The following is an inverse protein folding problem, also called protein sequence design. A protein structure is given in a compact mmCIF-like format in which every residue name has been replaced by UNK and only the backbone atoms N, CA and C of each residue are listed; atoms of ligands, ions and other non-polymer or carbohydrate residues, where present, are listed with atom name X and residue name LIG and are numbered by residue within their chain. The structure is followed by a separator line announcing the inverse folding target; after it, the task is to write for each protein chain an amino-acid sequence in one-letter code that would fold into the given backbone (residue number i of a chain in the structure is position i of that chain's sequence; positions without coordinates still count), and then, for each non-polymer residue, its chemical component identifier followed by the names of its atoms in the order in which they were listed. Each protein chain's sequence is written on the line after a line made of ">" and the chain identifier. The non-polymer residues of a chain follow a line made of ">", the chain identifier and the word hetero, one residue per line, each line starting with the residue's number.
data_IF_618124645406
#
_entry.id   IF_618124645406
#
_cell.length_a   1.000
_cell.length_b   1.000
_cell.length_c   1.000
_cell.angle_alpha   90.00
_cell.angle_beta   90.00
_cell.angle_gamma   90.00
#
_symmetry.space_group_name_H-M   'P 1'
#
loop_
_entity.id
_entity.type
_entity.pdbx_description
1 polymer ?
#
# COMPACT_ATOMS: atom_id res chain seq x y z
N UNK A 1 -19.78 25.22 -8.28
CA UNK A 1 -18.26 25.28 -8.78
C UNK A 1 -18.12 23.71 -9.28
N UNK A 2 -17.17 23.75 -10.47
CA UNK A 2 -16.59 22.84 -11.76
C UNK A 2 -15.41 22.19 -10.54
N UNK A 3 -15.61 21.16 -10.30
CA UNK A 3 -14.23 20.42 -9.47
C UNK A 3 -14.10 18.58 -10.86
N UNK A 4 -12.84 18.64 -10.65
CA UNK A 4 -12.61 17.49 -11.21
C UNK A 4 -12.14 16.58 -9.83
N UNK A 5 -12.98 15.17 -10.22
CA UNK A 5 -13.25 14.03 -8.71
C UNK A 5 -12.81 12.63 -9.22
N UNK A 6 -11.50 12.30 -8.94
CA UNK A 6 -11.08 11.47 -9.24
C UNK A 6 -11.23 10.93 -10.85
N UNK A 7 -10.56 12.05 -11.52
CA UNK A 7 -10.70 11.81 -13.04
C UNK A 7 -12.10 12.65 -13.71
N UNK A 8 -13.26 12.52 -13.05
CA UNK A 8 -14.35 12.98 -13.45
C UNK A 8 -14.79 14.56 -12.83
N UNK A 9 -14.82 14.64 -14.22
CA UNK A 9 -15.71 16.44 -14.17
C UNK A 9 -16.80 16.51 -13.34
N UNK A 10 -17.05 17.05 -12.19
CA UNK A 10 -18.71 17.68 -11.51
C UNK A 10 -18.88 19.08 -10.89
N UNK A 11 -20.21 19.34 -11.43
CA UNK A 11 -20.95 20.58 -10.69
C UNK A 11 -21.24 20.13 -9.56
N UNK A 12 -20.67 20.59 -8.33
CA UNK A 12 -20.82 20.91 -6.85
C UNK A 12 -21.66 22.20 -6.35
N UNK A 13 -22.86 21.89 -5.76
CA UNK A 13 -23.74 23.42 -5.92
C UNK A 13 -23.05 23.71 -4.48
N UNK A 14 -23.25 22.90 -3.41
CA UNK A 14 -23.57 23.38 -1.96
C UNK A 14 -21.96 23.51 -1.21
N UNK A 15 -21.24 22.24 -1.67
CA UNK A 15 -20.49 22.09 -0.41
C UNK A 15 -19.29 23.04 -1.09
N UNK A 16 -18.55 23.77 0.08
CA UNK A 16 -18.12 24.50 0.53
C UNK A 16 -16.50 24.65 0.87
N UNK A 17 -16.21 22.93 1.69
CA UNK A 17 -15.27 22.67 2.45
C UNK A 17 -14.57 21.36 1.48
N UNK A 18 -13.75 20.77 1.46
CA UNK A 18 -13.36 18.89 2.06
C UNK A 18 -14.46 18.52 2.64
N UNK A 19 -15.10 18.80 3.93
CA UNK A 19 -15.87 17.89 4.77
C UNK A 19 -16.78 18.11 3.97
N UNK A 20 -17.80 19.47 3.52
CA UNK A 20 -19.15 19.26 2.93
C UNK A 20 -19.28 18.40 1.57
N UNK A 21 -17.79 18.38 0.82
CA UNK A 21 -17.90 17.87 -0.39
C UNK A 21 -18.14 16.33 -0.21
N UNK A 22 -17.39 15.97 0.62
CA UNK A 22 -17.64 14.41 1.19
C UNK A 22 -19.13 14.28 1.72
N UNK A 23 -19.78 14.87 2.20
CA UNK A 23 -21.20 15.09 3.24
C UNK A 23 -21.83 14.85 1.50
N UNK A 24 -21.61 15.67 0.91
CA UNK A 24 -22.71 15.79 -0.38
C UNK A 24 -22.38 14.61 -1.49
N UNK A 25 -21.28 13.88 -1.49
CA UNK A 25 -21.30 12.65 -2.11
C UNK A 25 -21.43 11.62 -1.07
N UNK A 26 -21.87 11.64 0.09
CA UNK A 26 -22.69 10.40 1.44
C UNK A 26 -21.09 9.55 1.34
N UNK A 27 -19.84 9.90 1.36
CA UNK A 27 -18.67 9.39 1.81
C UNK A 27 -18.42 10.03 3.34
N UNK A 28 -18.23 8.85 4.50
CA UNK A 28 -17.68 8.77 5.47
C UNK A 28 -16.35 9.31 5.69
N UNK A 29 -16.23 10.40 5.94
CA UNK A 29 -14.87 11.22 6.19
C UNK A 29 -13.52 10.32 6.64
N UNK A 30 -13.84 9.71 7.59
CA UNK A 30 -13.43 8.59 8.83
C UNK A 30 -12.64 7.42 7.79
N UNK A 31 -13.16 7.11 6.71
CA UNK A 31 -12.55 6.03 5.63
C UNK A 31 -12.09 6.14 4.68
N UNK A 32 -11.61 7.51 4.56
CA UNK A 32 -11.29 8.33 3.21
C UNK A 32 -9.98 8.74 3.72
N UNK A 33 -8.86 9.35 2.71
CA UNK A 33 -8.13 9.86 2.56
C UNK A 33 -8.18 10.88 1.19
N UNK A 34 -8.10 12.34 0.98
CA UNK A 34 -8.55 13.00 -0.23
C UNK A 34 -7.17 13.92 -0.39
N UNK A 35 -6.55 14.15 -1.62
CA UNK A 35 -5.48 14.86 -2.06
C UNK A 35 -6.01 16.13 -2.61
N UNK A 36 -5.60 17.30 -2.60
CA UNK A 36 -6.20 18.17 -3.89
C UNK A 36 -5.07 19.14 -4.06
N UNK A 37 -5.22 18.98 -5.49
CA UNK A 37 -3.93 19.73 -6.15
C UNK A 37 -2.39 19.03 -6.17
N UNK A 38 -2.50 17.46 -5.78
CA UNK A 38 -1.48 16.92 -5.71
C UNK A 38 -1.09 17.07 -4.13
N UNK A 39 -1.58 17.53 -3.18
CA UNK A 39 -1.41 17.88 -2.12
C UNK A 39 -2.29 17.21 -0.99
N UNK A 40 -1.85 16.29 -0.07
CA UNK A 40 -2.66 15.57 0.60
C UNK A 40 -3.10 16.80 1.60
N UNK A 41 -4.32 16.35 2.01
CA UNK A 41 -5.43 16.95 3.03
C UNK A 41 -5.82 16.39 4.05
N UNK A 42 -5.08 16.62 5.47
CA UNK A 42 -5.05 15.87 6.48
C UNK A 42 -6.58 15.49 7.02
N UNK A 43 -6.67 14.48 7.51
CA UNK A 43 -8.23 14.24 8.11
C UNK A 43 -8.76 15.73 8.86
N UNK A 44 -7.93 16.33 9.94
CA UNK A 44 -7.75 17.13 10.81
C UNK A 44 -8.57 18.26 9.87
N UNK A 45 -7.97 18.73 9.14
CA UNK A 45 -8.08 20.00 8.24
C UNK A 45 -9.43 20.08 6.75
N UNK A 46 -9.93 18.93 7.38
CA UNK A 46 -11.00 18.88 5.76
C UNK A 46 -12.39 20.00 6.22
N UNK A 47 -12.49 20.06 7.82
CA UNK A 47 -13.55 20.99 7.95
C UNK A 47 -13.02 22.70 7.62
N UNK A 48 -11.80 22.76 7.49
CA UNK A 48 -10.52 24.03 7.40
C UNK A 48 -10.58 23.91 5.59
N UNK A 49 -10.35 23.26 5.07
CA UNK A 49 -9.94 23.30 3.57
C UNK A 49 -10.62 23.78 2.68
N UNK A 50 -11.16 24.74 2.29
CA UNK A 50 -12.03 26.03 1.30
C UNK A 50 -11.51 24.72 -0.09
N UNK A 51 -12.72 24.74 -0.79
CA UNK A 51 -12.96 24.43 -2.06
C UNK A 51 -12.92 25.34 -3.32
N UNK A 52 -12.09 25.48 -4.57
CA UNK A 52 -12.30 26.52 -5.35
C UNK A 52 -12.92 25.94 -6.52
N UNK A 53 -13.22 26.62 -7.71
CA UNK A 53 -13.71 26.30 -8.93
C UNK A 53 -12.31 25.88 -9.44
N UNK A 54 -11.89 24.85 -10.62
CA UNK A 54 -11.40 23.75 -10.90
C UNK A 54 -10.23 23.20 -10.35
N UNK A 55 -10.70 22.86 -9.09
CA UNK A 55 -9.88 22.01 -8.22
C UNK A 55 -9.95 20.77 -8.25
N UNK A 56 -8.87 20.01 -8.26
CA UNK A 56 -8.37 18.73 -9.05
C UNK A 56 -8.47 17.64 -6.94
N UNK A 57 -9.29 17.04 -7.46
CA UNK A 57 -9.15 15.76 -6.12
C UNK A 57 -9.65 14.69 -5.86
N UNK A 58 -8.28 13.81 -5.37
CA UNK A 58 -7.93 12.70 -5.75
C UNK A 58 -8.98 11.55 -4.32
N UNK A 59 -9.74 11.12 -4.15
CA UNK A 59 -10.36 10.66 -3.34
C UNK A 59 -10.54 9.19 -3.08
N UNK A 60 -9.36 8.91 -1.59
CA UNK A 60 -9.45 7.16 -1.97
C UNK A 60 -9.72 6.48 -0.73
N UNK A 61 -10.22 5.14 -0.66
CA UNK A 61 -10.33 4.58 0.62
C UNK A 61 -9.54 3.66 0.57
N UNK A 62 -9.19 3.57 2.16
CA UNK A 62 -8.03 2.50 2.57
C UNK A 62 -9.48 1.95 3.74
N UNK A 63 -9.04 0.79 4.02
CA UNK A 63 -10.38 0.10 4.77
C UNK A 63 -9.68 -0.64 5.90
N UNK A 64 -9.86 0.18 7.19
CA UNK A 64 -9.37 -0.65 8.29
C UNK A 64 -8.57 0.66 9.23
N UNK A 65 -9.05 1.04 9.88
CA UNK A 65 -8.47 2.01 10.94
C UNK A 65 -7.52 1.14 12.25
N UNK A 66 -6.57 1.34 12.75
CA UNK A 66 -6.11 1.25 13.91
C UNK A 66 -4.89 0.21 14.29
N UNK A 67 -4.03 0.91 14.41
CA UNK A 67 -2.87 -0.04 14.91
C UNK A 67 -3.10 -0.57 16.54
N UNK A 68 -3.49 -1.56 16.60
CA UNK A 68 -3.67 -2.29 17.81
C UNK A 68 -1.93 -2.76 17.86
N UNK A 69 -1.15 -2.19 18.77
CA UNK A 69 -0.34 -3.54 19.14
C UNK A 69 -1.09 -4.44 19.82
N UNK A 70 -0.70 -5.35 19.14
CA UNK A 70 -1.32 -6.56 19.72
C UNK A 70 -0.02 -7.10 20.13
N UNK A 71 0.18 -7.24 21.82
CA UNK A 71 1.14 -8.21 22.36
C UNK A 71 1.50 -9.57 22.05
N UNK A 72 1.70 -9.92 20.86
CA UNK A 72 1.71 -11.27 20.60
C UNK A 72 3.38 -11.42 21.76
N UNK A 73 3.09 -12.03 22.50
CA UNK A 73 3.96 -12.70 23.61
C UNK A 73 3.87 -14.02 23.77
N UNK A 74 4.09 -15.25 23.07
CA UNK A 74 3.90 -16.38 23.16
C UNK A 74 5.54 -17.05 22.92
N UNK A 75 5.96 -18.13 24.25
CA UNK A 75 7.44 -18.35 23.61
C UNK A 75 8.07 -19.69 22.92
N UNK A 76 8.77 -19.47 22.67
CA UNK A 76 9.52 -20.70 21.54
C UNK A 76 9.38 -20.98 20.58
N UNK A 77 8.94 -20.14 19.42
CA UNK A 77 8.54 -20.21 17.76
C UNK A 77 9.72 -19.43 17.25
N UNK A 78 10.65 -19.83 16.47
CA UNK A 78 11.68 -18.48 15.45
C UNK A 78 10.60 -18.13 14.55
N UNK A 79 9.70 -17.33 15.30
CA UNK A 79 8.53 -16.69 14.11
C UNK A 79 9.20 -15.66 13.25
N UNK A 80 8.85 -15.68 11.84
CA UNK A 80 9.18 -14.63 11.11
C UNK A 80 8.67 -13.32 11.52
N UNK A 81 9.76 -12.24 11.41
CA UNK A 81 10.04 -10.85 12.11
C UNK A 81 10.11 -9.74 10.98
N UNK A 82 9.11 -9.18 10.78
CA UNK A 82 9.30 -7.91 9.86
C UNK A 82 8.50 -6.77 10.52
N UNK A 83 9.69 -5.59 10.97
CA UNK A 83 9.88 -4.22 11.31
C UNK A 83 8.50 -4.35 12.74
N UNK A 84 9.19 -5.16 13.91
CA UNK A 84 9.09 -5.58 15.11
C UNK A 84 7.41 -6.58 15.32
N UNK A 85 7.18 -6.76 13.74
CA UNK A 85 5.65 -7.86 13.91
C UNK A 85 6.32 -9.30 14.10
N UNK A 86 5.65 -10.04 14.96
CA UNK A 86 6.10 -11.39 14.82
C UNK A 86 4.83 -12.09 13.98
N UNK A 87 5.34 -12.98 12.64
CA UNK A 87 4.47 -14.07 12.29
C UNK A 87 4.54 -15.31 12.37
N UNK A 88 3.82 -16.30 12.26
CA UNK A 88 3.64 -17.48 12.49
C UNK A 88 3.79 -17.73 10.82
N UNK A 89 3.26 -17.36 10.62
CA UNK A 89 2.70 -17.41 8.97
C UNK A 89 4.29 -16.41 7.84
N UNK A 90 4.89 -17.55 7.22
CA UNK A 90 5.75 -16.80 6.00
C UNK A 90 5.13 -16.72 4.86
N UNK A 91 3.82 -16.85 4.65
CA UNK A 91 3.38 -16.24 3.52
C UNK A 91 2.44 -14.85 3.42
N UNK A 92 2.66 -14.67 2.11
CA UNK A 92 1.87 -13.04 2.40
C UNK A 92 0.95 -13.62 1.15
N UNK A 93 -0.45 -12.53 1.77
CA UNK A 93 -1.56 -13.02 0.09
C UNK A 93 -1.70 -11.61 -0.11
N UNK A 94 -2.12 -11.90 -2.08
CA UNK A 94 -2.74 -10.60 -2.46
C UNK A 94 -4.63 -10.81 -2.35
N UNK A 95 -4.71 -9.65 -2.56
CA UNK A 95 -5.96 -9.33 -2.51
C UNK A 95 -6.62 -9.20 -3.79
N UNK A 96 -5.91 -9.25 -4.63
CA UNK A 96 -6.60 -8.37 -5.85
C UNK A 96 -6.91 -9.34 -7.31
N UNK A 97 -7.09 -10.52 -7.34
CA UNK A 97 -7.46 -11.72 -8.37
C UNK A 97 -8.41 -12.48 -8.20
N UNK A 98 -9.04 -12.63 -6.97
CA UNK A 98 -10.63 -12.90 -6.84
C UNK A 98 -11.45 -12.67 -7.05
N UNK A 99 -13.00 -13.38 -7.03
CA UNK A 99 -14.04 -12.91 -8.50
C UNK A 99 -14.55 -12.23 -6.92
N UNK A 100 -14.84 -12.35 -5.76
CA UNK A 100 -15.41 -11.23 -4.90
C UNK A 100 -14.56 -11.25 -3.62
N UNK A 101 -15.13 -10.06 -2.72
CA UNK A 101 -14.60 -10.15 -1.91
C UNK A 101 -15.01 -11.58 -0.57
N UNK A 102 -16.14 -12.31 -0.39
CA UNK A 102 -16.12 -13.23 0.14
C UNK A 102 -15.22 -14.05 0.07
N UNK A 103 -15.19 -14.94 -1.36
CA UNK A 103 -13.98 -15.33 -2.04
C UNK A 103 -12.47 -15.22 -1.58
N UNK A 104 -12.37 -13.63 -1.61
CA UNK A 104 -10.83 -13.08 -1.00
C UNK A 104 -10.57 -13.44 0.55
N UNK A 105 -11.99 -13.40 1.28
CA UNK A 105 -11.82 -14.05 2.61
C UNK A 105 -11.87 -15.27 2.96
N UNK A 106 -12.38 -15.94 2.44
CA UNK A 106 -11.97 -17.15 2.60
C UNK A 106 -10.83 -17.89 1.69
N UNK A 107 -10.61 -17.31 1.26
CA UNK A 107 -8.55 -17.89 0.14
C UNK A 107 -7.50 -17.35 1.57
N UNK A 108 -8.07 -16.14 2.21
CA UNK A 108 -7.24 -15.98 3.22
C UNK A 108 -6.90 -16.76 4.28
N UNK A 109 -8.38 -16.84 4.91
CA UNK A 109 -8.52 -17.49 6.43
C UNK A 109 -7.90 -19.19 5.61
N UNK A 110 -8.28 -19.94 4.85
CA UNK A 110 -7.90 -21.05 4.14
C UNK A 110 -6.43 -20.91 4.23
N UNK A 111 -5.73 -20.09 3.65
CA UNK A 111 -4.44 -19.99 3.72
C UNK A 111 -3.42 -20.04 4.94
N UNK A 112 -3.93 -19.69 6.16
CA UNK A 112 -3.39 -19.22 7.65
C UNK A 112 -2.18 -17.59 7.25
N UNK A 113 -2.00 -17.38 5.95
CA UNK A 113 -1.78 -15.95 6.00
C UNK A 113 -1.97 -14.88 7.40
N UNK A 114 -0.78 -14.08 8.23
CA UNK A 114 -1.04 -13.20 8.86
C UNK A 114 -1.02 -11.98 8.01
N UNK A 115 -0.28 -11.76 6.93
CA UNK A 115 -0.38 -10.40 5.85
C UNK A 115 -0.94 -10.55 5.04
N UNK A 116 -1.36 -9.67 4.54
CA UNK A 116 -2.55 -9.67 3.30
C UNK A 116 -2.17 -8.51 2.54
N UNK A 117 -1.28 -8.44 0.97
CA UNK A 117 -1.49 -7.08 0.57
C UNK A 117 -2.59 -6.30 -0.12
N UNK A 118 -2.71 -5.11 0.40
CA UNK A 118 -3.60 -4.28 -0.35
C UNK A 118 -3.37 -3.19 -1.59
N UNK A 119 -4.07 -3.33 -2.59
CA UNK A 119 -3.49 -1.59 -3.31
C UNK A 119 -4.78 -0.25 -2.72
N UNK A 120 -4.01 1.14 -3.26
CA UNK A 120 -4.77 2.30 -2.62
C UNK A 120 -5.75 2.12 -4.22
N UNK A 121 -6.94 2.46 -3.52
CA UNK A 121 -8.04 2.45 -4.68
C UNK A 121 -9.10 3.85 -4.87
N UNK A 122 -8.88 4.31 -5.53
CA UNK A 122 -10.42 5.51 -5.65
C UNK A 122 -12.02 4.96 -5.21
N UNK A 123 -11.69 5.64 -4.55
CA UNK A 123 -13.52 5.77 -4.07
C UNK A 123 -14.47 5.56 -5.52
N UNK A 124 -15.87 4.30 -5.03
CA UNK A 124 -16.69 4.48 -6.35
C UNK A 124 -17.64 5.57 -5.85
N UNK A 125 -17.62 7.00 -6.83
CA UNK A 125 -18.01 8.11 -6.46
C UNK A 125 -19.85 7.94 -7.01
N UNK A 126 -20.31 6.42 -8.01
CA UNK A 126 -21.52 6.12 -7.88
C UNK A 126 -22.52 5.62 -7.43
N UNK A 127 -21.83 4.97 -6.42
CA UNK A 127 -22.11 4.15 -5.66
C UNK A 127 -21.53 3.88 -4.17
N UNK A 128 -21.12 4.93 -3.19
CA UNK A 128 -20.31 4.94 -2.42
C UNK A 128 -20.87 3.90 -0.85
N UNK A 129 -22.15 2.99 -1.28
CA UNK A 129 -22.65 2.32 -0.53
C UNK A 129 -21.95 0.72 -0.49
N UNK A 130 -21.25 0.59 -1.77
CA UNK A 130 -20.55 -0.40 -2.21
C UNK A 130 -20.01 -1.07 -1.23
N UNK A 131 -19.32 -2.87 -0.55
CA UNK A 131 -19.01 -3.40 0.30
C UNK A 131 -17.38 -2.91 -0.04
N UNK A 132 -16.63 -2.57 0.98
CA UNK A 132 -15.63 -2.77 0.94
C UNK A 132 -14.33 -4.14 1.28
N UNK A 133 -13.28 -4.08 1.11
CA UNK A 133 -12.86 -5.22 1.55
C UNK A 133 -12.32 -5.38 2.79
N UNK A 134 -12.69 -4.52 3.67
CA UNK A 134 -12.29 -4.83 5.21
C UNK A 134 -13.24 -5.33 5.57
N UNK A 135 -14.57 -5.39 5.01
CA UNK A 135 -15.75 -5.85 5.21
C UNK A 135 -15.63 -6.97 5.81
N UNK A 136 -15.26 -7.58 4.86
CA UNK A 136 -14.26 -9.03 4.57
C UNK A 136 -13.60 -9.25 5.71
N UNK A 137 -12.33 -8.60 5.38
CA UNK A 137 -10.66 -9.17 5.49
C UNK A 137 -10.67 -8.63 6.90
N UNK A 138 -10.75 -8.55 7.99
CA UNK A 138 -10.63 -7.99 9.22
C UNK A 138 -9.45 -7.23 9.78
N UNK A 139 -8.70 -5.89 9.48
CA UNK A 139 -7.49 -5.60 9.71
C UNK A 139 -7.08 -5.82 10.99
N UNK A 140 -7.71 -6.05 11.81
CA UNK A 140 -7.89 -6.68 13.53
C UNK A 140 -6.93 -7.79 13.43
N UNK A 141 -7.47 -8.85 12.43
CA UNK A 141 -6.84 -9.87 12.65
C UNK A 141 -6.21 -10.25 11.26
N UNK A 142 -5.41 -9.59 10.31
CA UNK A 142 -4.38 -9.43 9.39
C UNK A 142 -4.03 -8.11 9.45
N UNK A 143 -2.44 -7.93 9.35
CA UNK A 143 -1.75 -7.50 9.00
C UNK A 143 -1.62 -6.45 6.99
N UNK A 144 -2.03 -5.67 7.91
CA UNK A 144 -2.44 -4.50 5.86
C UNK A 144 -1.11 -4.55 5.51
N UNK A 145 -0.41 -4.88 4.26
CA UNK A 145 0.13 -4.21 3.69
C UNK A 145 -0.05 -3.63 2.59
N UNK A 146 -0.15 -2.13 2.43
CA UNK A 146 -0.71 -1.54 1.12
C UNK A 146 0.79 -1.42 0.69
N UNK A 147 0.22 -1.57 -0.72
CA UNK A 147 1.44 -1.50 -2.08
C UNK A 147 1.03 -0.49 -2.89
N UNK A 148 2.38 -0.31 -4.05
CA UNK A 148 2.11 0.79 -4.83
C UNK A 148 1.92 -0.20 -6.68
N UNK A 149 1.14 -1.29 -6.58
CA UNK A 149 0.94 -1.68 -7.56
C UNK A 149 0.74 -1.06 -8.86
N UNK A 150 1.22 -0.73 -10.15
CA UNK A 150 0.95 0.11 -11.11
C UNK A 150 1.53 1.20 -10.83
N UNK A 151 2.35 1.98 -10.17
CA UNK A 151 3.28 3.08 -10.05
C UNK A 151 4.48 3.03 -11.10
N UNK A 152 4.70 3.56 -11.72
CA UNK A 152 6.16 3.43 -12.78
C UNK A 152 6.90 4.78 -12.25
N UNK A 153 6.92 5.74 -11.21
CA UNK A 153 7.47 6.72 -11.15
C UNK A 153 7.53 6.53 -9.15
N UNK A 154 8.91 7.44 -8.60
CA UNK A 154 9.17 7.63 -7.28
C UNK A 154 7.73 8.40 -6.88
N UNK A 155 7.57 9.38 -7.77
CA UNK A 155 6.46 10.48 -7.33
C UNK A 155 5.35 9.72 -7.09
N UNK A 156 5.16 9.21 -7.54
CA UNK A 156 3.38 8.31 -7.82
C UNK A 156 3.34 7.23 -6.51
N UNK A 157 4.47 6.83 -6.55
CA UNK A 157 4.71 5.88 -5.56
C UNK A 157 4.56 6.38 -4.02
N UNK A 158 5.82 7.27 -3.96
CA UNK A 158 5.53 7.61 -2.25
C UNK A 158 3.98 8.85 -2.23
N UNK A 159 3.75 9.29 -3.34
CA UNK A 159 1.89 9.84 -3.50
C UNK A 159 1.27 8.76 -2.19
N UNK A 160 1.24 7.98 -3.64
CA UNK A 160 0.28 6.77 -2.81
C UNK A 160 0.36 6.01 -1.67
N UNK A 161 1.41 6.06 -1.05
CA UNK A 161 2.16 5.54 0.21
C UNK A 161 1.50 6.68 1.65
N UNK A 162 2.20 8.01 1.04
CA UNK A 162 1.32 8.77 1.69
C UNK A 162 -0.09 8.79 2.39
N UNK A 163 -1.11 8.64 0.69
CA UNK A 163 -2.12 8.47 0.54
C UNK A 163 -3.02 7.27 2.18
N UNK A 164 -2.00 6.06 1.89
CA UNK A 164 -2.15 4.78 2.47
C UNK A 164 -2.17 5.46 3.78
N UNK A 165 -1.16 5.82 4.56
CA UNK A 165 -0.84 6.26 5.82
C UNK A 165 -2.07 7.50 6.39
N UNK A 166 -2.40 8.28 5.46
CA UNK A 166 -3.47 9.02 6.07
C UNK A 166 -4.76 8.59 5.70
N UNK A 167 -4.94 7.69 5.53
CA UNK A 167 -6.04 6.64 4.82
C UNK A 167 -6.49 5.66 6.17
N UNK A 168 -5.14 5.12 6.66
CA UNK A 168 -5.32 3.96 7.41
C UNK A 168 -4.06 4.17 8.71
N UNK A 169 -3.62 4.68 8.83
CA UNK A 169 -2.49 4.94 9.64
C UNK A 169 -1.65 3.70 9.77
N UNK A 170 -0.97 2.95 8.52
CA UNK A 170 -0.23 2.23 7.97
C UNK A 170 0.96 3.09 7.86
N UNK A 171 1.88 2.18 8.44
CA UNK A 171 3.41 2.36 8.07
C UNK A 171 4.22 1.36 7.45
N UNK A 172 3.63 0.30 7.89
CA UNK A 172 4.47 -0.81 7.09
C UNK A 172 4.22 -0.68 5.50
N UNK A 173 4.78 -0.97 4.50
CA UNK A 173 4.03 -0.98 3.41
C UNK A 173 4.88 -1.67 2.05
N UNK A 174 4.66 -2.04 1.15
CA UNK A 174 5.58 -2.40 0.43
C UNK A 174 5.75 -1.83 -1.25
N UNK A 175 6.32 -1.13 -1.18
CA UNK A 175 6.94 0.01 -2.57
C UNK A 175 7.62 -1.32 -3.52
N UNK A 176 6.74 -0.78 -4.44
CA UNK A 176 6.93 -1.30 -6.16
C UNK A 176 7.11 -0.38 -7.08
N UNK A 177 8.29 -0.07 -7.70
CA UNK A 177 7.95 0.85 -8.85
C UNK A 177 7.99 0.06 -9.88
N UNK A 178 7.57 -0.18 -11.15
CA UNK A 178 7.42 -0.75 -12.22
C UNK A 178 8.34 0.37 -13.55
N UNK A 179 9.49 -0.81 -14.14
CA UNK A 179 9.77 0.10 -15.50
C UNK A 179 8.78 -0.79 -16.34
N UNK A 180 8.35 -1.59 -16.65
CA UNK A 180 7.52 -1.67 -17.85
C UNK A 180 6.71 -2.48 -17.67
N UNK A 181 5.35 -2.54 -17.82
CA UNK A 181 3.68 -2.78 -17.63
C UNK A 181 3.62 -4.30 -18.40
N UNK A 182 4.18 -4.84 -18.98
CA UNK A 182 4.18 -6.33 -19.09
C UNK A 182 5.24 -7.35 -18.65
N UNK A 183 6.54 -6.79 -18.27
CA UNK A 183 7.07 -7.57 -17.73
C UNK A 183 7.24 -8.26 -16.02
N UNK A 184 6.65 -6.65 -15.61
CA UNK A 184 6.38 -5.68 -14.15
C UNK A 184 7.78 -5.86 -13.77
N UNK A 185 8.96 -5.73 -14.54
CA UNK A 185 10.34 -5.59 -14.30
C UNK A 185 10.41 -4.52 -13.43
N UNK A 186 11.19 -4.43 -12.06
CA UNK A 186 11.47 -2.93 -11.18
C UNK A 186 11.69 -1.89 -12.07
N UNK A 187 11.80 -0.64 -11.40
CA UNK A 187 12.65 0.47 -12.14
C UNK A 187 13.72 0.98 -10.97
N UNK A 188 14.87 0.10 -11.19
CA UNK A 188 15.08 0.56 -9.62
C UNK A 188 15.60 1.92 -9.11
N UNK A 189 16.40 2.74 -10.34
CA UNK A 189 16.71 4.57 -10.11
C UNK A 189 15.27 5.02 -9.55
N UNK A 190 14.54 4.64 -9.97
CA UNK A 190 12.81 5.44 -9.13
C UNK A 190 12.69 4.58 -8.06
N UNK A 191 12.86 2.95 -7.64
CA UNK A 191 12.54 2.24 -6.94
C UNK A 191 13.61 2.81 -5.46
N UNK A 192 14.75 3.12 -5.76
CA UNK A 192 15.87 3.85 -4.71
C UNK A 192 15.48 5.27 -3.93
N UNK A 193 14.96 6.06 -5.38
CA UNK A 193 14.09 7.46 -5.29
C UNK A 193 12.94 7.20 -4.10
N UNK A 194 12.41 6.62 -4.31
CA UNK A 194 11.07 6.54 -3.50
C UNK A 194 11.45 5.80 -2.31
N UNK A 195 12.10 4.86 -1.62
CA UNK A 195 12.63 4.15 -0.75
C UNK A 195 13.57 4.95 0.27
N UNK A 196 14.12 6.47 -0.04
CA UNK A 196 14.93 7.22 0.74
C UNK A 196 13.82 7.97 1.08
N UNK A 197 13.11 8.67 -0.12
CA UNK A 197 12.34 9.36 0.37
C UNK A 197 10.47 8.87 1.50
N UNK A 198 10.38 7.59 1.13
CA UNK A 198 9.63 6.90 2.50
C UNK A 198 10.12 6.64 3.58
N UNK A 199 11.60 6.07 3.62
CA UNK A 199 11.92 6.08 5.10
C UNK A 199 12.20 7.31 5.66
N UNK A 200 12.93 8.62 5.11
CA UNK A 200 12.58 9.37 5.92
C UNK A 200 11.43 10.26 6.21
N UNK A 201 10.35 9.52 5.44
CA UNK A 201 9.06 9.94 6.36
C UNK A 201 8.86 9.55 7.22
N UNK A 202 9.77 8.00 7.88
CA UNK A 202 9.07 7.50 9.00
C UNK A 202 8.42 6.23 8.45
N UNK A 203 8.46 5.63 7.05
CA UNK A 203 7.34 4.54 6.67
C UNK A 203 8.77 3.07 7.10
N UNK A 204 8.39 1.78 7.24
CA UNK A 204 8.72 0.58 7.44
C UNK A 204 8.49 -0.16 5.72
N UNK A 205 9.77 0.13 4.84
CA UNK A 205 9.41 -0.13 3.46
C UNK A 205 10.36 -1.80 3.36
N UNK A 206 9.13 -2.67 3.07
CA UNK A 206 9.34 -3.80 2.41
C UNK A 206 9.53 -3.31 0.52
N UNK A 207 10.83 -3.71 -0.02
CA UNK A 207 10.94 -3.42 -0.99
C UNK A 207 11.19 -4.10 -2.43
N UNK A 208 10.09 -4.37 -3.35
CA UNK A 208 10.57 -4.60 -4.17
C UNK A 208 11.14 -4.75 -5.46
N UNK A 209 12.48 -5.44 -5.35
CA UNK A 209 13.78 -5.01 -6.90
C UNK A 209 14.22 -5.97 -7.54
N UNK A 210 14.96 -5.58 -8.19
CA UNK A 210 15.93 -6.47 -9.27
C UNK A 210 16.29 -7.95 -7.94
N UNK A 211 16.95 -8.70 -8.74
CA UNK A 211 17.60 -9.94 -8.08
C UNK A 211 19.28 -9.50 -8.01
N UNK A 212 19.48 -7.71 -8.29
CA UNK A 212 21.29 -7.56 -8.12
C UNK A 212 21.35 -7.41 -6.55
N UNK A 213 22.41 -8.08 -5.78
CA UNK A 213 22.69 -8.08 -4.67
C UNK A 213 23.50 -6.93 -4.32
N UNK A 214 24.21 -6.27 -4.87
CA UNK A 214 24.64 -4.88 -4.55
C UNK A 214 23.59 -3.59 -4.39
N UNK A 215 22.39 -3.73 -5.56
CA UNK A 215 21.35 -3.00 -5.20
C UNK A 215 19.89 -3.18 -4.18
N UNK A 216 20.36 -4.58 -3.95
CA UNK A 216 19.53 -5.21 -2.69
C UNK A 216 20.25 -4.81 -1.53
N UNK A 217 21.28 -4.51 -1.20
CA UNK A 217 22.11 -4.01 0.04
C UNK A 217 22.12 -2.84 -0.03
N UNK A 218 22.09 -1.82 -0.96
CA UNK A 218 22.15 -0.18 -0.84
C UNK A 218 20.50 -0.13 -0.59
N UNK A 219 19.86 -0.85 -0.39
CA UNK A 219 18.17 -0.34 -0.43
C UNK A 219 18.19 -0.80 1.33
N UNK A 220 18.86 -2.04 1.70
CA UNK A 220 18.87 -2.31 3.32
C UNK A 220 19.81 -1.17 4.46
N UNK A 221 20.75 -0.65 3.46
CA UNK A 221 21.76 -0.04 3.58
C UNK A 221 20.92 1.49 4.10
N UNK A 222 20.05 1.49 3.33
CA UNK A 222 19.34 3.05 3.28
C UNK A 222 18.10 3.20 4.19
N UNK A 223 17.52 1.64 4.96
CA UNK A 223 16.86 1.71 5.84
C UNK A 223 15.46 0.71 5.62
N UNK A 224 15.98 -0.17 4.23
CA UNK A 224 14.21 -1.15 3.98
C UNK A 224 14.32 -1.89 5.23
N UNK A 225 13.30 -2.03 5.15
CA UNK A 225 12.62 -3.36 6.52
C UNK A 225 12.74 -5.13 5.95
N UNK A 226 12.66 -5.03 5.01
CA UNK A 226 12.78 -6.32 4.08
C UNK A 226 13.14 -6.20 2.76
N UNK A 227 13.82 -7.03 2.24
CA UNK A 227 14.67 -7.09 0.60
C UNK A 227 13.07 -8.55 0.05
N UNK A 228 12.62 -7.85 -1.59
CA UNK A 228 12.04 -8.52 -2.04
C UNK A 228 12.37 -8.84 -3.31
N UNK A 229 13.62 -9.58 -3.67
CA UNK A 229 14.04 -9.52 -5.14
C UNK A 229 13.28 -10.37 -5.53
N UNK A 230 13.20 -9.89 -6.92
CA UNK A 230 12.54 -10.44 -8.67
C UNK A 230 13.20 -12.25 -8.52
N UNK A 231 12.52 -13.46 -8.17
CA UNK A 231 13.03 -14.14 -8.16
C UNK A 231 12.28 -15.11 -9.46
N UNK A 232 10.95 -14.73 -9.43
CA UNK A 232 10.32 -15.27 -11.09
C UNK A 232 9.28 -14.07 -11.20
N UNK A 233 9.69 -14.13 -13.03
CA UNK A 233 8.55 -13.30 -13.58
C UNK A 233 7.12 -12.99 -12.89
N UNK A 234 6.42 -12.15 -12.19
CA UNK A 234 5.27 -12.23 -11.45
C UNK A 234 4.23 -12.90 -12.80
N UNK A 235 3.80 -13.81 -12.60
CA UNK A 235 2.47 -14.50 -13.37
C UNK A 235 3.03 -15.56 -13.91
N UNK A 236 4.29 -15.90 -13.89
CA UNK A 236 4.86 -16.21 -14.76
C UNK A 236 5.02 -17.73 -14.44
N UNK A 237 5.09 -18.23 -13.31
CA UNK A 237 5.06 -19.83 -12.76
C UNK A 237 6.43 -20.22 -13.07
N UNK A 238 7.86 -19.77 -13.66
CA UNK A 238 8.81 -19.90 -14.12
C UNK A 238 9.80 -20.62 -13.09
N UNK A 239 9.01 -20.28 -11.72
CA UNK A 239 10.33 -20.23 -10.84
C UNK A 239 11.93 -19.43 -10.87
N UNK A 240 12.59 -19.68 -9.70
CA UNK A 240 13.76 -18.63 -9.30
C UNK A 240 14.72 -18.73 -10.73
N UNK A 241 14.66 -17.62 -11.77
CA UNK A 241 15.80 -17.55 -12.87
C UNK A 241 16.71 -17.62 -12.40
N UNK A 242 17.13 -16.54 -11.51
CA UNK A 242 18.77 -16.35 -10.94
C UNK A 242 19.32 -16.92 -9.75
N UNK A 243 18.77 -18.35 -8.96
CA UNK A 243 19.46 -19.05 -7.96
C UNK A 243 21.01 -18.17 -7.23
N UNK A 244 21.99 -18.25 -7.79
CA UNK A 244 23.43 -17.50 -7.41
C UNK A 244 22.61 -16.01 -7.08
N UNK A 245 22.29 -15.81 -7.44
CA UNK A 245 22.19 -13.94 -6.71
C UNK A 245 21.01 -14.04 -5.57
N UNK A 246 20.27 -14.53 -5.84
CA UNK A 246 19.32 -14.76 -4.76
C UNK A 246 20.27 -15.38 -3.23
N UNK A 247 20.64 -16.21 -3.47
CA UNK A 247 22.06 -16.95 -2.55
C UNK A 247 22.68 -15.91 -1.81
N UNK A 248 23.37 -15.26 -2.83
CA UNK A 248 24.11 -13.86 -2.50
C UNK A 248 22.99 -12.60 -1.66
N UNK A 249 22.12 -12.36 -2.38
CA UNK A 249 21.34 -11.58 -1.40
C UNK A 249 20.92 -12.30 -0.04
N UNK A 250 20.56 -13.32 0.21
CA UNK A 250 19.57 -13.94 1.30
C UNK A 250 21.41 -14.18 2.32
N UNK A 251 22.42 -14.76 1.90
CA UNK A 251 23.80 -14.65 2.65
C UNK A 251 23.89 -13.50 3.06
N UNK A 252 24.44 -12.23 2.26
CA UNK A 252 24.51 -10.83 2.83
C UNK A 252 23.57 -9.99 3.69
N UNK A 253 22.09 -10.26 3.07
CA UNK A 253 21.15 -9.78 4.57
C UNK A 253 21.17 -9.45 6.05
N UNK A 254 21.01 -8.42 6.10
CA UNK A 254 20.31 -8.36 7.61
C UNK A 254 18.98 -8.37 8.30
N UNK A 255 18.14 -8.02 7.12
CA UNK A 255 16.65 -7.85 7.30
C UNK A 255 16.27 -9.00 6.34
N UNK A 256 15.22 -9.47 6.35
CA UNK A 256 14.37 -10.75 5.56
C UNK A 256 14.60 -10.12 4.25
N UNK A 257 14.44 -11.87 3.61
CA UNK A 257 14.61 -11.60 2.33
C UNK A 257 13.12 -12.16 1.79
N UNK A 258 12.10 -11.90 1.08
CA UNK A 258 11.12 -12.46 1.04
C UNK A 258 10.69 -12.98 -0.23
#
# INVERSE_FOLDING_TARGET
>A
MRLTINGEDRTIETAATVADLLGELGITATKVAVERNLEIVPKTAYGDTALADGDKLEIVHFIGGGSSDADLASANDEGFVVAGHKFKSRLIVGTGKYKDFEETRIAIDASGAEMVTVAVRRVNLTDPSQPMLVDYVDPKKYVYLPNTAGCFTADDSVRTLRLAREAGGWNLVKLEVLGDQKTLYPNMPETLKAAEALIKDGFDVMVYCSDDPIQAKMLEDMGCVAIMPLGSLIGSGMGILNPVNIALIKENANVPVI
#
